data_IF_686018568073
#
_entry.id   IF_686018568073
#
_cell.length_a   1.000
_cell.length_b   1.000
_cell.length_c   1.000
_cell.angle_alpha   90.00
_cell.angle_beta   90.00
_cell.angle_gamma   90.00
#
_symmetry.space_group_name_H-M   'P 1'
#
loop_
_entity.id
_entity.type
_entity.pdbx_description
1 polymer ?
#
# COMPACT_ATOMS: atom_id res chain seq x y z
N UNK A 1 -10.23 -11.04 26.20
CA UNK A 1 -9.08 -11.02 24.85
C UNK A 1 -8.22 -11.38 25.11
N UNK A 2 -7.25 -12.28 24.80
CA UNK A 2 -6.09 -12.65 25.08
C UNK A 2 -5.29 -11.19 24.34
N UNK A 3 -4.70 -10.79 24.90
CA UNK A 3 -3.39 -8.85 23.83
C UNK A 3 -2.50 -10.49 23.37
N UNK A 4 -1.53 -9.77 22.53
CA UNK A 4 -0.68 -10.89 22.10
C UNK A 4 0.30 -9.51 21.40
N UNK A 5 1.68 -9.44 21.92
CA UNK A 5 2.77 -8.47 21.73
C UNK A 5 3.20 -8.84 20.55
N UNK A 6 2.93 -7.95 19.64
CA UNK A 6 4.47 -7.88 18.10
C UNK A 6 5.20 -7.15 18.78
N UNK A 7 6.17 -7.36 19.36
CA UNK A 7 7.74 -6.92 19.03
C UNK A 7 8.57 -6.88 17.47
N UNK A 8 9.05 -6.00 17.24
CA UNK A 8 9.98 -6.02 16.16
C UNK A 8 10.68 -4.67 16.05
N UNK A 9 12.03 -5.10 15.78
CA UNK A 9 13.29 -4.34 15.88
C UNK A 9 13.65 -4.03 14.61
N UNK A 10 13.56 -2.65 14.75
CA UNK A 10 13.72 -1.46 13.59
C UNK A 10 14.96 -1.08 14.01
N UNK A 11 16.11 -1.61 13.34
CA UNK A 11 17.46 -0.60 14.00
C UNK A 11 18.13 -1.17 15.70
N UNK A 12 18.33 -0.14 16.49
CA UNK A 12 18.55 -0.96 17.94
C UNK A 12 17.24 -0.41 19.01
N UNK A 13 16.01 -0.17 18.09
CA UNK A 13 14.65 0.12 18.78
C UNK A 13 13.98 -1.11 18.92
N UNK A 14 13.22 -1.10 20.21
CA UNK A 14 12.32 -2.86 19.99
C UNK A 14 10.96 -1.60 20.25
N UNK A 15 9.97 -1.85 18.45
CA UNK A 15 8.50 -1.50 18.63
C UNK A 15 7.96 -2.33 19.07
N UNK A 16 7.21 -2.35 20.31
CA UNK A 16 5.97 -3.12 20.90
C UNK A 16 4.55 -2.72 20.77
N UNK A 17 3.79 -2.96 19.43
CA UNK A 17 2.40 -2.27 19.52
C UNK A 17 2.01 -3.64 20.15
N UNK A 18 0.64 -3.57 21.30
CA UNK A 18 0.06 -4.15 22.17
C UNK A 18 -1.51 -3.72 21.09
N UNK A 19 -1.50 -5.26 20.52
CA UNK A 19 -3.36 -5.31 20.39
C UNK A 19 -3.63 -6.59 20.43
N UNK A 20 -5.00 -7.21 19.76
CA UNK A 20 -5.58 -8.15 19.55
C UNK A 20 -5.25 -8.86 18.50
N UNK A 21 -4.93 -9.55 17.49
CA UNK A 21 -4.76 -10.57 16.32
C UNK A 21 -4.95 -9.49 15.33
N UNK A 22 -6.37 -9.50 15.35
CA UNK A 22 -7.39 -8.48 14.31
C UNK A 22 -6.70 -7.15 14.27
N UNK A 23 -6.44 -6.30 15.07
CA UNK A 23 -5.63 -4.88 15.55
C UNK A 23 -4.46 -4.96 14.92
N UNK A 24 -3.16 -6.13 14.83
CA UNK A 24 -1.58 -5.89 14.55
C UNK A 24 -1.82 -6.38 13.19
N UNK A 25 -2.98 -6.78 12.61
CA UNK A 25 -3.15 -7.36 11.36
C UNK A 25 -3.70 -6.03 10.63
N UNK A 26 -4.61 -5.18 10.94
CA UNK A 26 -4.11 -3.41 9.96
C UNK A 26 -3.14 -2.63 10.26
N UNK A 27 -2.72 -2.98 11.39
CA UNK A 27 -1.39 -1.67 11.31
C UNK A 27 -0.18 -2.69 10.32
N UNK A 28 0.23 -3.58 10.44
CA UNK A 28 1.30 -4.21 9.90
C UNK A 28 0.45 -3.98 8.12
N UNK A 29 -0.73 -4.30 7.87
CA UNK A 29 -1.44 -3.92 6.28
C UNK A 29 -0.98 -2.36 5.91
N UNK A 30 -0.94 -1.31 6.97
CA UNK A 30 -0.81 0.44 6.86
C UNK A 30 0.50 0.73 6.73
N UNK A 31 1.06 -0.26 7.47
CA UNK A 31 3.02 0.20 7.28
C UNK A 31 3.47 -0.21 5.88
N UNK A 32 3.10 -1.13 5.55
CA UNK A 32 2.79 -1.97 3.91
C UNK A 32 2.37 -0.93 2.74
N UNK A 33 1.04 -0.74 2.90
CA UNK A 33 1.01 0.55 2.06
C UNK A 33 1.72 1.88 2.12
N UNK A 34 2.33 2.62 3.07
CA UNK A 34 3.15 3.71 3.36
C UNK A 34 4.30 2.90 2.43
N UNK A 35 4.98 2.17 2.48
CA UNK A 35 5.88 1.89 1.99
C UNK A 35 5.73 1.76 0.43
N UNK A 36 4.34 1.66 -0.18
CA UNK A 36 3.48 1.26 -1.82
C UNK A 36 3.83 2.74 -1.90
N UNK A 37 2.79 3.56 -1.07
CA UNK A 37 2.68 4.91 -1.62
C UNK A 37 3.90 5.72 -2.12
N UNK A 38 5.56 5.33 -0.91
CA UNK A 38 5.91 6.15 -0.84
C UNK A 38 7.20 5.82 -2.24
N UNK A 39 6.90 4.61 -2.90
CA UNK A 39 7.63 3.85 -3.91
C UNK A 39 6.81 4.18 -5.23
N UNK A 40 5.22 4.91 -5.00
CA UNK A 40 4.30 5.52 -6.33
C UNK A 40 4.81 6.77 -6.30
N UNK A 41 5.06 7.31 -5.35
CA UNK A 41 5.33 9.01 -5.10
C UNK A 41 6.62 9.06 -6.22
N UNK A 42 7.61 8.47 -5.61
CA UNK A 42 8.79 8.51 -6.23
C UNK A 42 8.84 8.34 -7.48
N UNK A 43 8.22 7.19 -7.91
CA UNK A 43 8.13 6.84 -9.55
C UNK A 43 7.31 7.62 -9.88
N UNK A 44 6.33 8.53 -9.69
CA UNK A 44 5.50 9.74 -10.24
C UNK A 44 6.54 10.84 -10.82
N UNK A 45 7.72 10.78 -9.82
CA UNK A 45 8.57 11.86 -10.10
C UNK A 45 9.83 11.77 -11.09
N UNK A 46 9.79 10.29 -11.43
CA UNK A 46 10.61 10.16 -12.28
C UNK A 46 10.25 10.12 -14.06
N UNK A 47 11.50 9.74 -14.82
CA UNK A 47 10.85 10.02 -16.22
C UNK A 47 10.29 8.96 -16.55
N UNK A 48 10.05 8.16 -15.70
CA UNK A 48 8.26 7.21 -16.10
C UNK A 48 7.36 7.53 -15.72
N UNK A 49 6.79 8.49 -15.14
CA UNK A 49 5.43 9.55 -14.99
C UNK A 49 4.63 8.92 -15.78
N UNK A 50 5.18 8.99 -16.82
CA UNK A 50 3.80 8.71 -17.86
C UNK A 50 4.17 7.63 -18.47
N UNK A 51 4.73 6.23 -17.77
CA UNK A 51 5.02 4.84 -17.61
C UNK A 51 3.71 4.12 -17.01
N UNK A 52 2.97 3.36 -18.45
CA UNK A 52 2.29 2.40 -18.22
C UNK A 52 1.53 2.06 -16.83
N UNK A 53 2.32 1.43 -16.26
CA UNK A 53 1.83 0.60 -15.13
C UNK A 53 1.84 1.86 -13.49
N UNK A 54 1.85 2.48 -13.41
CA UNK A 54 2.03 3.48 -12.44
C UNK A 54 -0.11 3.86 -12.49
N UNK A 55 -0.60 4.26 -13.24
CA UNK A 55 -2.02 4.50 -13.58
C UNK A 55 -2.62 2.99 -13.00
N UNK A 56 -2.36 2.07 -13.44
CA UNK A 56 -3.08 0.77 -13.19
C UNK A 56 -2.86 0.15 -11.58
N UNK A 57 -1.60 0.21 -11.88
CA UNK A 57 -1.09 0.15 -10.08
C UNK A 57 -1.80 0.78 -9.18
N UNK A 58 -2.08 2.06 -8.99
CA UNK A 58 -2.83 3.20 -8.41
C UNK A 58 -4.24 2.77 -8.09
N UNK A 59 -4.67 2.64 -9.34
CA UNK A 59 -5.70 2.25 -9.08
C UNK A 59 -5.97 1.17 -8.60
N UNK A 60 -5.32 0.30 -8.44
CA UNK A 60 -5.47 -1.48 -7.91
C UNK A 60 -5.02 -0.70 -6.30
N UNK A 61 -4.34 0.21 -6.16
CA UNK A 61 -4.26 0.50 -4.84
C UNK A 61 -5.23 1.10 -3.46
N UNK A 62 -5.92 1.98 -4.86
CA UNK A 62 -6.72 2.35 -3.91
C UNK A 62 -8.23 1.88 -4.46
N UNK A 63 -8.42 1.07 -4.83
CA UNK A 63 -9.32 -0.24 -4.22
C UNK A 63 -8.79 -0.92 -3.48
N UNK A 64 -7.67 -1.41 -3.28
CA UNK A 64 -7.14 -2.53 -2.12
C UNK A 64 -7.42 -1.67 -0.77
N UNK A 65 -7.04 0.14 -0.82
CA UNK A 65 -7.51 0.78 0.07
C UNK A 65 -8.80 0.90 1.01
N UNK A 66 -9.63 1.33 -0.18
CA UNK A 66 -11.05 1.12 0.18
C UNK A 66 -11.77 -0.90 0.74
N UNK A 67 -10.99 -1.40 0.13
CA UNK A 67 -11.68 -2.83 1.31
C UNK A 67 -11.34 -2.73 2.13
N UNK A 68 -9.48 -2.75 2.72
CA UNK A 68 -9.16 -2.18 4.12
C UNK A 68 -9.72 -1.38 4.85
N UNK A 69 -10.28 -0.30 4.43
CA UNK A 69 -11.27 0.41 4.98
C UNK A 69 -12.26 -0.33 5.47
N UNK A 70 -13.62 -1.04 4.41
CA UNK A 70 -14.81 -1.74 4.59
C UNK A 70 -14.35 -2.49 5.53
N UNK A 71 -13.19 -3.15 5.34
CA UNK A 71 -12.73 -4.60 6.51
C UNK A 71 -12.40 -4.06 7.37
N UNK A 72 -12.15 -2.70 7.81
CA UNK A 72 -11.42 -2.25 9.22
C UNK A 72 -13.24 -1.68 9.81
N UNK A 73 -13.48 -1.00 9.59
CA UNK A 73 -15.47 -1.03 9.82
C UNK A 73 -15.89 -1.85 10.25
N UNK A 74 -16.01 -3.11 9.55
CA UNK A 74 -16.82 -4.48 9.68
C UNK A 74 -16.17 -5.15 10.57
N UNK A 75 -15.08 -4.93 11.60
CA UNK A 75 -13.64 -6.06 12.13
C UNK A 75 -14.04 -5.25 13.48
N UNK A 76 -13.80 -6.03 14.72
CA UNK A 76 -14.32 -5.72 15.95
C UNK A 76 -13.05 -5.05 16.71
N UNK A 77 -12.27 -4.55 16.02
CA UNK A 77 -10.94 -3.62 16.58
C UNK A 77 -12.18 -2.65 17.29
N UNK A 78 -11.12 -2.34 18.26
CA UNK A 78 -12.08 -1.71 19.64
C UNK A 78 -11.66 0.25 19.08
N UNK A 79 -12.93 0.70 18.98
CA UNK A 79 -13.65 2.10 18.68
C UNK A 79 -12.24 3.10 19.20
N UNK A 80 -11.82 3.12 19.67
CA UNK A 80 -10.42 3.92 19.85
C UNK A 80 -9.80 3.80 18.99
N UNK A 81 -9.20 2.89 18.81
CA UNK A 81 -8.16 1.92 17.82
C UNK A 81 -8.70 2.40 16.37
N UNK A 82 -9.99 1.43 16.06
CA UNK A 82 -10.68 2.33 14.77
C UNK A 82 -10.61 3.64 13.91
N UNK A 83 -10.94 4.40 15.36
CA UNK A 83 -10.27 5.64 14.69
C UNK A 83 -9.49 6.35 14.16
N UNK A 84 -8.45 6.08 14.86
CA UNK A 84 -7.17 6.28 14.46
C UNK A 84 -6.59 5.62 13.07
N UNK A 85 -6.73 4.16 12.96
CA UNK A 85 -6.69 3.17 11.91
C UNK A 85 -7.37 3.90 10.69
N UNK A 86 -8.29 4.37 10.78
CA UNK A 86 -9.43 4.42 9.64
C UNK A 86 -9.14 6.45 9.12
N UNK A 87 -8.45 6.74 10.12
CA UNK A 87 -8.11 8.60 9.55
C UNK A 87 -6.57 8.27 8.71
N UNK A 88 -5.87 7.50 9.16
CA UNK A 88 -4.29 6.74 8.22
C UNK A 88 -4.84 6.07 6.77
N UNK A 89 -5.77 5.37 6.61
CA UNK A 89 -6.53 5.02 5.57
C UNK A 89 -6.93 5.88 4.76
N UNK A 90 -7.74 6.82 5.26
CA UNK A 90 -8.34 8.16 4.40
C UNK A 90 -7.12 9.18 3.76
N UNK A 91 -6.04 9.39 4.54
CA UNK A 91 -4.66 9.94 4.35
C UNK A 91 -4.02 9.57 3.36
N UNK A 92 -3.98 7.56 3.36
CA UNK A 92 -3.63 7.21 2.47
C UNK A 92 -4.21 6.77 0.76
N UNK A 93 -5.86 6.81 1.17
CA UNK A 93 -6.64 7.23 -0.08
C UNK A 93 -6.28 8.63 -0.57
N UNK A 94 -6.31 9.77 -0.13
CA UNK A 94 -5.90 10.86 -0.49
C UNK A 94 -4.73 10.88 -1.52
N UNK A 95 -3.66 10.38 -0.75
CA UNK A 95 -2.26 10.22 -1.14
C UNK A 95 -2.43 9.67 -2.84
N UNK A 96 -2.66 8.36 -2.62
CA UNK A 96 -3.25 7.36 -3.46
C UNK A 96 -3.92 8.09 -5.08
N UNK A 97 -4.70 8.94 -4.47
CA UNK A 97 -5.82 9.76 -5.61
C UNK A 97 -5.47 10.79 -6.09
N UNK A 98 -4.49 11.47 -5.94
CA UNK A 98 -3.21 12.53 -6.20
C UNK A 98 -2.12 12.13 -7.16
N UNK A 99 -1.70 10.47 -7.78
CA UNK A 99 -0.85 10.01 -8.92
C UNK A 99 -1.95 9.89 -9.18
N UNK A 100 -1.30 9.77 -10.75
CA UNK A 100 -1.99 9.62 -11.95
C UNK A 100 -2.66 8.07 -12.22
N UNK A 101 -3.88 8.54 -12.82
CA UNK A 101 -4.77 7.18 -12.72
C UNK A 101 -5.49 6.84 -14.12
N UNK A 102 -4.89 7.77 -15.09
CA UNK A 102 -5.41 7.43 -15.95
C UNK A 102 -4.85 6.55 -16.81
N UNK A 103 -5.77 5.60 -17.34
CA UNK A 103 -4.97 4.71 -18.33
C UNK A 103 -4.86 4.23 -19.81
N UNK A 104 -5.78 5.68 -20.11
CA UNK A 104 -5.66 5.43 -21.43
C UNK A 104 -4.45 5.73 -22.47
N UNK A 105 -3.06 6.09 -21.57
CA UNK A 105 -2.07 6.60 -22.81
C UNK A 105 -1.43 5.12 -22.54
N UNK A 106 -0.64 5.01 -23.85
CA UNK A 106 0.09 3.76 -23.80
C UNK A 106 1.49 4.22 -23.62
N UNK A 107 2.32 3.21 -22.88
CA UNK A 107 3.90 3.50 -22.51
C UNK A 107 4.53 3.54 -23.24
N UNK A 108 5.72 4.69 -23.28
CA UNK A 108 6.59 5.52 -23.84
C UNK A 108 7.62 4.35 -24.02
N UNK A 109 7.55 2.71 -23.51
CA UNK A 109 7.89 1.83 -23.70
C UNK A 109 7.77 0.98 -25.06
N UNK A 110 6.51 0.62 -24.51
CA UNK A 110 5.88 0.26 -25.38
C UNK A 110 5.56 0.71 -26.85
N UNK A 111 5.38 2.15 -26.54
CA UNK A 111 5.57 2.62 -28.06
C UNK A 111 6.64 3.35 -28.59
N UNK A 112 7.61 2.12 -28.35
CA UNK A 112 9.34 2.20 -28.72
C UNK A 112 10.10 3.78 -28.65
N UNK A 113 9.63 4.70 -27.15
CA UNK A 113 9.89 5.81 -26.98
C UNK A 113 10.88 5.77 -26.30
N UNK A 114 10.67 4.41 -25.19
CA UNK A 114 11.85 4.48 -23.89
C UNK A 114 12.85 3.65 -23.98
N UNK A 115 14.22 4.20 -24.19
CA UNK A 115 14.99 3.27 -24.30
C UNK A 115 16.17 2.50 -23.17
N UNK A 116 14.88 2.23 -21.74
CA UNK A 116 15.67 1.99 -20.89
C UNK A 116 15.57 0.22 -20.90
N UNK A 117 16.21 -0.54 -20.51
CA UNK A 117 16.87 -1.99 -20.05
C UNK A 117 16.02 -2.66 -20.47
N UNK A 118 15.67 -4.12 -20.45
CA UNK A 118 14.85 -5.17 -19.63
C UNK A 118 13.88 -4.99 -18.54
N UNK A 119 14.75 -4.09 -17.71
CA UNK A 119 13.71 -3.60 -16.07
C UNK A 119 13.59 -2.59 -15.95
N UNK A 120 11.92 -2.32 -15.99
CA UNK A 120 11.52 -1.25 -15.75
C UNK A 120 11.72 -0.78 -14.67
N UNK A 121 12.16 0.22 -13.85
CA UNK A 121 11.28 0.46 -12.15
C UNK A 121 9.92 0.26 -11.85
N UNK A 122 8.93 0.17 -12.62
CA UNK A 122 7.38 -0.05 -12.12
C UNK A 122 7.49 -1.97 -12.91
N UNK A 123 7.79 -2.20 -12.95
CA UNK A 123 8.33 -3.99 -12.98
C UNK A 123 8.23 -4.18 -11.39
N UNK A 124 9.58 -3.36 -11.01
CA UNK A 124 9.75 -3.70 -9.46
C UNK A 124 8.66 -3.49 -8.51
N UNK A 125 8.55 -2.15 -8.82
CA UNK A 125 7.28 -1.43 -8.33
C UNK A 125 6.19 -2.58 -8.06
N UNK A 126 5.88 -2.92 -9.00
CA UNK A 126 4.44 -4.01 -9.10
C UNK A 126 5.28 -5.18 -8.45
N UNK A 127 6.12 -6.12 -8.72
CA UNK A 127 6.74 -6.99 -7.64
C UNK A 127 6.89 -6.80 -6.22
N UNK A 128 7.15 -5.52 -5.85
CA UNK A 128 6.80 -5.27 -4.41
C UNK A 128 5.61 -4.81 -3.81
N UNK A 129 4.56 -4.47 -4.72
CA UNK A 129 3.20 -4.38 -4.36
C UNK A 129 2.76 -5.67 -4.32
N UNK A 130 2.70 -6.86 -5.32
CA UNK A 130 2.52 -8.38 -4.95
C UNK A 130 2.94 -8.66 -3.58
N UNK A 131 4.30 -8.64 -3.75
CA UNK A 131 4.66 -9.20 -2.25
C UNK A 131 3.81 -8.76 -1.17
N UNK A 132 3.74 -7.80 -1.06
CA UNK A 132 3.32 -6.94 -0.04
C UNK A 132 1.83 -6.97 0.64
N UNK A 133 0.91 -7.26 -1.04
CA UNK A 133 -0.46 -7.15 -0.59
C UNK A 133 -1.17 -8.85 -0.43
N UNK A 134 -0.10 -9.79 -0.40
CA UNK A 134 -0.23 -11.17 -0.31
C UNK A 134 0.83 -11.31 0.93
N UNK A 135 0.02 -11.70 2.06
CA UNK A 135 -1.39 -13.09 1.87
C UNK A 135 -2.33 -12.55 2.95
N UNK A 136 -3.52 -13.58 2.45
CA UNK A 136 -4.64 -13.76 2.68
C UNK A 136 -4.53 -12.81 4.26
N UNK A 137 -5.65 -11.99 4.35
CA UNK A 137 -6.50 -11.52 5.39
C UNK A 137 -6.67 -12.73 6.83
N UNK A 138 -6.53 -12.91 8.11
CA UNK A 138 -6.38 -13.69 8.58
C UNK A 138 -8.29 -13.95 9.16
N UNK A 139 -8.76 -15.39 8.71
CA UNK A 139 -10.19 -15.83 8.64
C UNK A 139 -10.94 -15.14 10.00
N UNK A 140 -11.79 -14.21 9.73
CA UNK A 140 -12.52 -13.38 10.88
C UNK A 140 -13.24 -14.42 11.33
#
# INVERSE_FOLDING_TARGET
MARTRCGRILGEDIYIEEGDTTTLYFINQLRAYQVVLAALKALDQDICHDGCSLPSIVNKVIKRLGKLKNDLEASDVAAEKKGSLLSKIDSFLADASSLPQDTSQTCRKSAGECVMGSSCFATGALNLFKEITEPEAPKI
#
